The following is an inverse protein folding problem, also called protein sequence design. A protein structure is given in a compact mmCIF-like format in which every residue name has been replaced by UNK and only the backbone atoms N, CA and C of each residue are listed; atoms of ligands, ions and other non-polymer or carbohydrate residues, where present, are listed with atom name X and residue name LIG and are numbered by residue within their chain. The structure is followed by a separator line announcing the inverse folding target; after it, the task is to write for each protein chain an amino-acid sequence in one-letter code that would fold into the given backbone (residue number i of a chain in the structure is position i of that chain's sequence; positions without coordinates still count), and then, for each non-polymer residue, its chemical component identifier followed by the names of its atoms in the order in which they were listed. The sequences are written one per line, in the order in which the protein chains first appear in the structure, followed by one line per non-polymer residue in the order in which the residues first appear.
data_IF_806158946020
#
_entry.id   IF_806158946020
#
_cell.length_a   1.000
_cell.length_b   1.000
_cell.length_c   1.000
_cell.angle_alpha   90.00
_cell.angle_beta   90.00
_cell.angle_gamma   90.00
#
_symmetry.space_group_name_H-M   'P 1'
#
loop_
_entity.id
_entity.type
_entity.pdbx_description
1 polymer ?
#
# COMPACT_ATOMS: atom_id res chain seq x y z
N UNK A 1 -12.06 18.05 21.76
CA UNK A 1 -11.30 16.97 21.91
C UNK A 1 -10.32 16.88 20.56
N UNK A 2 -9.30 16.87 20.42
CA UNK A 2 -8.96 16.38 19.26
C UNK A 2 -9.33 15.23 18.31
N UNK A 3 -9.78 15.06 17.17
CA UNK A 3 -10.12 13.54 16.50
C UNK A 3 -8.97 12.85 16.55
N UNK A 4 -7.46 13.13 16.81
CA UNK A 4 -6.69 12.47 16.67
C UNK A 4 -6.71 11.66 18.45
N UNK A 5 -6.72 12.48 19.43
CA UNK A 5 -6.94 11.65 20.62
C UNK A 5 -7.97 11.18 21.35
N UNK A 6 -9.21 11.29 20.33
CA UNK A 6 -10.01 10.31 20.05
C UNK A 6 -9.97 9.08 19.86
N UNK A 7 -9.10 8.92 18.53
CA UNK A 7 -8.58 8.33 17.97
C UNK A 7 -7.82 7.09 18.49
N UNK A 8 -6.87 7.63 19.45
CA UNK A 8 -5.93 7.20 19.85
C UNK A 8 -6.66 6.06 21.20
N UNK A 9 -7.73 6.84 21.85
CA UNK A 9 -8.67 6.32 22.49
C UNK A 9 -9.26 4.97 22.28
N UNK A 10 -9.73 5.39 20.83
CA UNK A 10 -10.43 4.29 20.51
C UNK A 10 -9.56 3.04 20.11
N UNK A 11 -8.18 2.99 20.07
CA UNK A 11 -7.75 1.94 19.66
C UNK A 11 -7.37 1.01 21.25
N UNK A 12 -6.98 2.06 21.84
CA UNK A 12 -7.37 1.03 23.64
C UNK A 12 -8.12 1.02 23.97
N UNK A 13 -9.30 1.67 23.80
CA UNK A 13 -10.82 0.30 24.46
C UNK A 13 -10.96 -0.64 23.09
N UNK A 14 -9.90 -0.34 22.21
CA UNK A 14 -10.68 -1.65 21.10
C UNK A 14 -10.13 -2.99 21.68
N UNK A 15 -8.35 -2.71 21.95
CA UNK A 15 -7.20 -3.22 22.62
C UNK A 15 -7.92 -3.81 23.85
N UNK A 16 -8.27 -3.27 24.83
CA UNK A 16 -8.60 -3.58 26.22
C UNK A 16 -10.05 -4.74 25.67
N UNK A 17 -10.57 -4.87 24.65
CA UNK A 17 -11.84 -5.60 24.14
C UNK A 17 -11.18 -7.28 23.42
N UNK A 18 -10.04 -7.03 23.03
CA UNK A 18 -9.11 -8.46 21.96
C UNK A 18 -9.17 -7.62 20.77
N UNK A 19 -9.48 -6.80 20.61
CA UNK A 19 -9.93 -6.26 19.13
C UNK A 19 -8.92 -5.74 18.57
N UNK A 20 -8.97 -5.66 17.13
CA UNK A 20 -7.49 -5.12 16.42
C UNK A 20 -7.64 -3.67 16.59
N UNK A 21 -7.17 -2.37 15.99
CA UNK A 21 -7.29 -1.34 15.96
C UNK A 21 -8.03 -0.86 14.18
N UNK A 22 -8.89 0.01 14.17
CA UNK A 22 -9.57 0.46 13.29
C UNK A 22 -8.65 1.24 12.37
N UNK A 23 -8.62 1.36 10.79
CA UNK A 23 -8.00 1.84 9.75
C UNK A 23 -8.58 3.32 10.06
N UNK A 24 -7.27 4.23 9.67
CA UNK A 24 -7.92 5.63 9.41
C UNK A 24 -8.79 5.48 7.96
N UNK A 25 -10.29 5.76 8.51
CA UNK A 25 -11.32 6.03 7.28
C UNK A 25 -11.59 7.39 7.12
N UNK A 26 -11.38 8.52 8.32
CA UNK A 26 -11.89 9.79 8.23
C UNK A 26 -10.98 10.87 7.86
N UNK A 27 -11.47 11.32 6.43
CA UNK A 27 -10.43 12.55 6.17
C UNK A 27 -9.81 13.50 6.97
N UNK A 28 -10.70 14.16 7.57
CA UNK A 28 -10.83 15.06 9.17
C UNK A 28 -9.54 14.66 9.99
N UNK A 29 -9.77 13.56 10.55
CA UNK A 29 -9.03 12.58 11.23
C UNK A 29 -7.20 12.94 10.40
N UNK A 30 -7.31 12.34 9.33
CA UNK A 30 -6.22 11.89 8.59
C UNK A 30 -5.50 13.55 8.43
N UNK A 31 -6.12 14.54 8.38
CA UNK A 31 -6.20 15.87 8.25
C UNK A 31 -5.22 16.35 9.48
N UNK A 32 -5.46 16.30 10.63
CA UNK A 32 -4.72 15.99 11.81
C UNK A 32 -3.79 15.47 11.63
N UNK A 33 -3.77 14.19 11.47
CA UNK A 33 -2.26 13.79 10.86
C UNK A 33 -1.49 14.11 10.29
N UNK A 34 -1.83 14.35 9.18
CA UNK A 34 -0.71 15.38 8.25
C UNK A 34 -0.55 16.85 8.50
N UNK A 35 -1.21 17.24 9.77
CA UNK A 35 -0.73 18.71 10.13
C UNK A 35 0.29 18.01 10.79
N UNK A 36 0.40 17.34 11.93
CA UNK A 36 1.18 16.44 12.65
C UNK A 36 2.58 16.24 11.80
N UNK A 37 1.79 15.77 10.83
CA UNK A 37 3.52 15.00 10.12
C UNK A 37 4.21 16.40 9.29
N UNK A 38 3.59 17.65 8.94
CA UNK A 38 4.28 18.39 8.90
C UNK A 38 5.01 19.61 9.51
N UNK A 39 5.04 19.72 11.01
CA UNK A 39 5.04 19.90 12.06
C UNK A 39 6.32 18.94 12.38
N UNK A 40 7.73 19.22 12.52
CA UNK A 40 8.76 18.93 12.50
C UNK A 40 9.22 18.10 13.69
N UNK A 41 8.49 19.09 14.91
CA UNK A 41 9.25 19.38 16.24
C UNK A 41 7.73 18.91 17.22
N UNK A 42 6.45 18.08 16.52
CA UNK A 42 5.66 17.62 16.67
C UNK A 42 5.70 16.51 17.77
N UNK A 43 5.40 16.24 18.91
CA UNK A 43 5.40 14.96 19.90
C UNK A 43 5.08 13.96 19.01
N UNK A 44 3.99 14.00 18.23
CA UNK A 44 3.28 12.57 17.69
C UNK A 44 3.36 12.17 16.46
N UNK A 45 4.66 13.06 15.98
CA UNK A 45 5.11 13.59 13.93
C UNK A 45 5.28 11.53 13.93
N UNK A 46 5.75 10.87 14.87
CA UNK A 46 6.49 9.57 14.53
C UNK A 46 5.59 8.45 14.22
N UNK A 47 4.69 8.41 15.54
CA UNK A 47 3.24 7.91 15.30
C UNK A 47 2.26 8.28 14.30
N UNK A 48 2.12 9.51 13.57
CA UNK A 48 1.28 9.79 12.62
C UNK A 48 1.69 9.90 11.51
N UNK A 49 2.65 9.57 11.31
CA UNK A 49 3.74 9.01 10.19
C UNK A 49 3.67 7.94 9.66
N UNK A 50 3.80 6.76 11.00
CA UNK A 50 3.41 5.21 10.96
C UNK A 50 2.10 5.01 10.76
N UNK A 51 1.01 5.68 10.96
CA UNK A 51 -0.86 6.26 10.53
C UNK A 51 -1.02 6.24 9.33
N UNK A 52 -0.27 7.21 8.92
CA UNK A 52 -0.23 7.99 7.42
C UNK A 52 -0.09 6.99 6.60
N UNK A 53 1.37 6.18 6.44
CA UNK A 53 2.08 5.26 5.37
C UNK A 53 1.34 3.72 5.55
N UNK A 54 1.10 3.30 6.92
CA UNK A 54 0.65 2.02 7.10
C UNK A 54 -1.07 1.53 7.64
N UNK A 55 -1.45 3.00 8.16
CA UNK A 55 -2.61 2.44 8.59
C UNK A 55 -4.22 3.38 7.69
N UNK A 56 -3.37 3.93 6.89
CA UNK A 56 -4.90 4.61 5.86
C UNK A 56 -5.94 3.44 4.74
N UNK A 57 -7.03 3.41 5.64
CA UNK A 57 -7.98 2.32 4.51
C UNK A 57 -7.74 3.16 3.16
N UNK A 58 -7.48 2.37 2.09
CA UNK A 58 -7.70 2.47 0.43
C UNK A 58 -9.19 2.40 0.14
N UNK A 59 -8.78 2.44 -0.63
CA UNK A 59 -10.21 2.32 -1.92
C UNK A 59 -11.16 4.21 -1.99
N UNK A 60 -12.14 4.21 -1.52
CA UNK A 60 -12.96 5.02 -1.96
C UNK A 60 -13.28 5.67 -0.01
N UNK A 61 -12.94 5.73 0.44
CA UNK A 61 -12.92 6.79 2.03
C UNK A 61 -12.66 8.17 1.56
N UNK A 62 -12.89 8.37 2.58
CA UNK A 62 -12.72 10.12 2.58
C UNK A 62 -11.22 10.12 2.99
N UNK A 63 -10.90 9.20 3.51
CA UNK A 63 -9.16 9.25 3.93
C UNK A 63 -8.38 9.09 2.97
N UNK A 64 -9.08 8.06 2.20
CA UNK A 64 -8.14 7.48 0.77
C UNK A 64 -7.72 8.90 0.38
N UNK A 65 -9.22 9.71 -0.21
CA UNK A 65 -8.83 11.02 -0.42
C UNK A 65 -7.89 11.92 -0.08
N UNK A 66 -7.80 12.29 0.89
CA UNK A 66 -6.82 13.10 1.90
C UNK A 66 -5.34 12.25 1.42
N UNK A 67 -5.28 11.31 1.38
CA UNK A 67 -4.20 10.96 1.27
C UNK A 67 -3.68 10.99 -0.17
N UNK A 68 -4.37 10.47 -1.02
CA UNK A 68 -3.63 10.65 -2.60
C UNK A 68 -4.27 12.04 -2.59
N UNK A 69 -4.55 13.22 -2.00
CA UNK A 69 -4.22 14.90 -2.52
C UNK A 69 -2.82 14.81 -1.80
N UNK A 70 -2.69 14.30 -0.29
CA UNK A 70 -1.17 14.81 0.38
C UNK A 70 0.15 14.27 -0.87
N UNK A 71 -0.08 13.02 -1.14
CA UNK A 71 1.40 12.46 -1.95
C UNK A 71 0.77 13.33 -3.18
N UNK A 72 0.32 13.55 -3.89
CA UNK A 72 0.24 14.76 -5.04
C UNK A 72 0.86 15.67 -4.89
N UNK A 73 0.68 16.24 -3.71
CA UNK A 73 1.72 17.71 -3.20
C UNK A 73 2.92 17.35 -2.99
N UNK A 74 3.23 16.24 -2.44
CA UNK A 74 4.54 15.90 -2.45
C UNK A 74 5.28 15.93 -3.61
N UNK A 75 4.34 15.03 -4.40
CA UNK A 75 5.24 14.98 -5.87
C UNK A 75 5.74 15.89 -6.41
N UNK A 76 4.38 17.24 -6.02
CA UNK A 76 4.76 18.63 -7.28
C UNK A 76 5.47 18.99 -6.30
N UNK A 77 6.05 18.72 -5.11
CA UNK A 77 6.93 19.79 -4.44
C UNK A 77 6.35 21.14 -3.67
N UNK A 78 5.11 20.70 -3.76
CA UNK A 78 3.81 21.66 -2.88
C UNK A 78 3.97 21.01 -1.25
N UNK A 79 4.55 20.40 -0.87
CA UNK A 79 4.78 19.89 0.63
C UNK A 79 5.76 18.99 0.12
N UNK A 80 6.29 19.14 2.03
CA UNK A 80 7.42 17.91 2.15
C UNK A 80 7.63 17.44 3.27
N UNK A 81 7.78 16.28 2.63
CA UNK A 81 8.00 15.39 4.44
C UNK A 81 9.44 14.74 4.09
N UNK A 82 10.28 14.56 4.60
CA UNK A 82 11.91 14.17 4.87
C UNK A 82 11.64 12.82 4.53
N UNK A 83 10.69 11.82 5.10
CA UNK A 83 10.89 10.46 4.68
C UNK A 83 10.41 9.89 3.87
N UNK A 84 9.13 10.67 3.20
CA UNK A 84 8.73 10.71 1.91
C UNK A 84 8.84 11.15 0.72
N UNK A 85 9.79 10.48 -0.10
CA UNK A 85 10.39 11.61 -1.12
C UNK A 85 9.42 11.49 -1.95
N UNK A 86 9.83 11.82 -3.40
CA UNK A 86 8.39 11.75 -4.64
C UNK A 86 8.62 10.34 -4.92
N UNK A 87 9.49 8.99 -5.05
CA UNK A 87 9.57 7.86 -5.36
C UNK A 87 8.46 6.92 -4.59
N UNK A 88 8.96 7.32 -3.25
CA UNK A 88 7.35 6.67 -2.04
C UNK A 88 6.31 7.02 -2.42
N UNK A 89 6.45 8.14 -2.59
CA UNK A 89 5.16 9.05 -2.37
C UNK A 89 4.35 8.05 -3.82
N UNK A 90 4.43 8.17 -4.73
CA UNK A 90 4.38 7.22 -6.06
C UNK A 90 4.23 5.56 -5.90
N UNK A 91 5.02 5.28 -5.02
CA UNK A 91 4.92 3.92 -4.42
C UNK A 91 3.43 3.59 -3.33
N UNK A 92 3.44 4.63 -2.98
CA UNK A 92 1.99 4.73 -1.88
C UNK A 92 1.03 5.07 -2.51
N UNK A 93 0.51 5.49 -3.98
CA UNK A 93 -0.22 5.93 -4.37
C UNK A 93 -0.69 4.61 -5.39
N UNK A 94 0.31 3.71 -5.62
CA UNK A 94 0.23 2.59 -6.27
C UNK A 94 0.04 1.45 -5.85
N UNK A 95 0.04 1.52 -4.43
CA UNK A 95 -0.81 0.83 -3.30
C UNK A 95 -2.01 0.80 -2.98
N UNK A 96 -2.84 2.10 -3.18
CA UNK A 96 -3.80 2.07 -3.29
C UNK A 96 -5.15 1.52 -4.12
N UNK A 97 -4.38 1.51 -5.34
CA UNK A 97 -5.47 0.34 -6.12
C UNK A 97 -7.12 0.90 -6.55
N UNK A 98 -7.07 2.22 -6.90
CA UNK A 98 -8.33 2.43 -7.08
C UNK A 98 -8.87 4.19 -6.67
N UNK A 99 -9.89 4.50 -6.50
CA UNK A 99 -10.69 5.49 -6.02
C UNK A 99 -9.84 6.68 -6.25
N UNK A 100 -9.66 7.71 -5.48
CA UNK A 100 -8.90 8.92 -5.35
C UNK A 100 -7.25 8.63 -5.91
N UNK A 101 -6.73 7.67 -5.97
CA UNK A 101 -5.18 7.74 -6.34
C UNK A 101 -5.01 7.28 -7.68
N UNK A 102 -6.30 7.18 -8.52
CA UNK A 102 -6.62 6.98 -10.13
C UNK A 102 -6.93 8.37 -10.56
N UNK A 103 -7.60 8.92 -9.82
CA UNK A 103 -8.09 10.47 -10.00
C UNK A 103 -6.39 11.42 -10.17
N UNK A 104 -5.74 11.51 -8.90
CA UNK A 104 -4.54 12.02 -8.69
C UNK A 104 -3.38 11.80 -9.46
N UNK A 105 -3.11 9.74 -10.20
CA UNK A 105 -2.28 9.72 -11.07
C UNK A 105 -2.79 10.40 -12.52
N UNK A 106 -3.67 10.18 -12.96
CA UNK A 106 -4.35 10.84 -14.13
C UNK A 106 -4.03 12.06 -14.10
N UNK A 107 -4.25 13.03 -13.28
CA UNK A 107 -3.62 14.28 -13.33
C UNK A 107 -2.63 14.34 -13.24
N UNK A 108 -1.95 13.66 -13.02
CA UNK A 108 0.14 14.27 -12.47
C UNK A 108 0.05 13.35 -14.48
N UNK A 109 -0.29 12.22 -14.56
CA UNK A 109 0.46 11.77 -15.90
C UNK A 109 -0.25 12.92 -17.37
N UNK A 110 -1.73 13.69 -16.86
CA UNK A 110 -1.67 14.58 -18.20
C UNK A 110 -1.05 15.93 -17.82
N UNK A 111 -0.41 16.16 -16.70
CA UNK A 111 0.12 17.43 -16.20
C UNK A 111 1.29 17.89 -17.32
N UNK A 112 1.75 18.97 -17.02
CA UNK A 112 2.99 19.60 -17.67
C UNK A 112 4.51 19.21 -17.36
N UNK A 113 4.94 18.81 -16.43
CA UNK A 113 5.76 18.32 -16.61
C UNK A 113 6.23 16.47 -16.49
N UNK A 114 6.90 16.45 -17.69
CA UNK A 114 7.41 15.63 -18.56
C UNK A 114 7.70 14.18 -17.42
N UNK A 115 8.81 14.56 -16.69
CA UNK A 115 8.97 13.21 -15.47
C UNK A 115 8.52 12.63 -14.81
N UNK A 116 7.26 13.51 -14.41
CA UNK A 116 6.24 13.38 -13.31
C UNK A 116 5.41 12.11 -13.68
N UNK A 117 4.78 13.37 -15.66
CA UNK A 117 3.47 12.31 -16.28
C UNK A 117 3.99 10.96 -16.29
N UNK A 118 5.59 10.65 -16.97
CA UNK A 118 6.00 9.78 -17.33
C UNK A 118 5.75 8.44 -16.00
N UNK A 119 6.29 9.44 -14.59
CA UNK A 119 6.33 8.22 -13.69
C UNK A 119 4.91 8.00 -13.33
N UNK A 120 4.12 9.08 -13.40
CA UNK A 120 2.68 8.52 -13.08
C UNK A 120 2.14 7.43 -14.44
N UNK A 121 2.35 7.40 -15.32
CA UNK A 121 2.09 6.86 -16.48
C UNK A 121 2.07 5.41 -16.06
N UNK A 122 3.81 5.17 -15.91
CA UNK A 122 3.89 3.92 -15.44
C UNK A 122 3.51 3.44 -14.19
N UNK A 123 2.97 3.89 -13.55
CA UNK A 123 1.90 3.64 -11.94
C UNK A 123 0.30 3.17 -12.86
N UNK A 124 -0.05 4.08 -13.81
CA UNK A 124 -1.27 4.27 -14.25
C UNK A 124 -1.32 2.83 -15.13
N UNK A 125 -0.90 2.24 -15.87
CA UNK A 125 -0.35 1.00 -17.06
C UNK A 125 -0.32 -0.50 -15.86
N UNK A 126 -0.20 -0.28 -14.14
CA UNK A 126 -0.14 -1.12 -13.25
C UNK A 126 -1.64 -1.24 -12.26
N UNK A 127 -2.62 -0.37 -12.92
CA UNK A 127 -3.99 -0.18 -12.46
C UNK A 127 -4.54 -0.66 -13.00
N UNK A 128 -6.15 -1.86 -12.40
CA UNK A 128 -6.98 -2.62 -13.05
C UNK A 128 -7.96 -1.68 -13.16
N UNK A 129 -8.28 -0.72 -12.58
CA UNK A 129 -9.52 0.10 -12.31
C UNK A 129 -9.29 1.20 -12.58
N UNK A 130 -10.12 1.56 -14.08
CA UNK A 130 -10.53 3.13 -13.94
C UNK A 130 -12.28 3.37 -14.09
N UNK A 131 -12.62 4.09 -13.54
CA UNK A 131 -13.81 4.67 -13.42
C UNK A 131 -13.92 4.89 -14.94
N UNK A 132 -15.62 5.20 -15.19
CA UNK A 132 -16.16 5.50 -16.06
C UNK A 132 -15.85 7.33 -16.71
N UNK A 133 -15.47 7.91 -15.53
CA UNK A 133 -15.28 9.25 -15.66
C UNK A 133 -13.24 9.25 -15.87
N UNK A 134 -13.25 8.88 -15.33
CA UNK A 134 -10.94 8.60 -15.70
C UNK A 134 -10.95 7.84 -16.65
N UNK A 135 -12.23 7.02 -17.19
CA UNK A 135 -11.53 6.49 -18.95
C UNK A 135 -12.01 7.69 -19.74
N UNK A 136 -13.19 8.47 -19.89
CA UNK A 136 -13.60 9.35 -20.38
C UNK A 136 -12.57 10.37 -20.65
N UNK A 137 -12.26 10.59 -19.56
CA UNK A 137 -10.75 11.60 -19.63
C UNK A 137 -9.41 11.73 -20.37
N UNK A 138 -9.58 9.88 -20.12
CA UNK A 138 -8.23 9.83 -20.49
C UNK A 138 -7.85 9.99 -22.39
N UNK A 139 -9.46 9.34 -22.50
CA UNK A 139 -9.87 9.08 -24.24
C UNK A 139 -10.00 10.00 -24.69
N UNK A 140 -10.64 11.79 -23.73
CA UNK A 140 -10.01 12.42 -24.68
C UNK A 140 -8.77 13.12 -24.64
N UNK A 141 -8.41 12.89 -23.94
CA UNK A 141 -6.82 13.30 -23.99
C UNK A 141 -5.68 12.25 -24.73
N UNK A 142 -6.43 11.06 -25.00
CA UNK A 142 -5.71 10.86 -26.30
C UNK A 142 -6.58 11.39 -27.46
N UNK A 143 -7.99 11.61 -28.13
CA UNK A 143 -8.43 12.61 -29.15
C UNK A 143 -7.78 13.55 -29.41
N UNK A 144 -7.15 14.14 -28.14
CA UNK A 144 -6.57 15.71 -27.98
C UNK A 144 -5.16 15.72 -28.57
N UNK A 145 -4.58 14.45 -28.55
CA UNK A 145 -3.09 14.05 -29.66
C UNK A 145 -2.30 13.94 -28.20
N UNK A 146 -2.59 13.75 -26.68
CA UNK A 146 -1.57 13.50 -25.80
C UNK A 146 -0.70 12.21 -26.00
N UNK A 147 0.64 12.42 -26.06
CA UNK A 147 1.06 11.07 -26.25
C UNK A 147 1.29 10.03 -24.99
N UNK A 148 1.16 10.60 -23.52
CA UNK A 148 1.10 9.75 -22.79
C UNK A 148 -0.34 9.13 -22.35
N UNK A 149 -1.02 9.89 -22.52
CA UNK A 149 -2.78 9.16 -22.76
C UNK A 149 -2.29 7.86 -24.13
N UNK A 150 -1.94 8.73 -24.81
CA UNK A 150 -2.50 7.45 -26.09
C UNK A 150 -0.84 6.09 -25.42
N UNK A 151 0.14 6.51 -24.66
CA UNK A 151 0.33 5.22 -24.24
C UNK A 151 -0.13 4.23 -22.87
N UNK A 152 -0.75 5.29 -22.30
CA UNK A 152 -1.03 4.01 -21.46
C UNK A 152 -2.82 3.35 -21.96
N UNK A 153 -3.41 4.17 -22.68
CA UNK A 153 -4.21 3.57 -23.72
C UNK A 153 -3.86 2.12 -24.71
N UNK A 154 -3.07 2.82 -24.81
CA UNK A 154 -2.07 0.74 -25.85
C UNK A 154 -1.40 0.07 -24.64
N UNK A 155 -1.09 0.34 -23.92
CA UNK A 155 -0.61 -0.37 -22.59
C UNK A 155 -1.78 -1.49 -22.55
N UNK A 156 -3.12 -0.63 -22.27
CA UNK A 156 -4.67 -1.29 -21.65
C UNK A 156 -4.91 -2.64 -22.79
N UNK A 157 -4.74 -1.83 -23.89
CA UNK A 157 -5.07 -2.76 -25.14
C UNK A 157 -4.38 -3.43 -25.58
N UNK A 158 -3.14 -3.72 -25.61
CA UNK A 158 -1.94 -4.78 -25.23
C UNK A 158 -1.88 -5.79 -24.22
N UNK A 159 -2.76 -5.50 -23.03
CA UNK A 159 -2.99 -5.86 -21.59
C UNK A 159 -1.18 -6.21 -20.85
N UNK A 160 -1.14 -4.94 -21.06
CA UNK A 160 0.65 -5.33 -20.39
C UNK A 160 1.18 -5.26 -19.43
N UNK A 161 -0.10 -5.09 -18.30
CA UNK A 161 -0.03 -5.63 -16.80
C UNK A 161 -0.23 -7.46 -16.49
N UNK A 162 -0.56 -7.86 -17.73
CA UNK A 162 -0.92 -9.66 -17.47
C UNK A 162 -0.14 -9.92 -18.01
N UNK A 163 0.55 -9.33 -19.03
CA UNK A 163 1.57 -9.64 -20.63
C UNK A 163 3.39 -9.47 -19.64
N UNK A 164 3.66 -7.99 -19.60
CA UNK A 164 4.24 -8.13 -19.21
C UNK A 164 4.95 -8.29 -17.63
N UNK A 165 5.07 -9.39 -17.55
CA UNK A 165 6.02 -10.18 -16.34
C UNK A 165 6.72 -10.37 -16.50
N UNK A 166 7.46 -10.81 -15.50
CA UNK A 166 9.07 -11.30 -15.39
C UNK A 166 9.47 -12.60 -15.35
N UNK A 167 9.89 -13.22 -16.56
CA UNK A 167 9.44 -14.23 -16.70
C UNK A 167 10.02 -15.65 -15.26
N UNK A 168 9.74 -16.90 -15.17
CA UNK A 168 9.86 -17.50 -13.69
C UNK A 168 11.17 -18.04 -13.86
N UNK A 169 12.40 -17.71 -12.55
CA UNK A 169 12.92 -18.53 -13.05
C UNK A 169 13.03 -20.27 -12.74
N UNK A 170 14.19 -20.69 -13.47
CA UNK A 170 14.01 -21.90 -13.11
C UNK A 170 14.22 -22.82 -12.10
N UNK A 171 15.27 -21.60 -11.27
CA UNK A 171 15.70 -22.27 -9.93
C UNK A 171 15.50 -21.12 -8.87
N UNK A 172 15.27 -21.78 -8.19
CA UNK A 172 15.06 -20.43 -7.27
C UNK A 172 15.52 -20.72 -5.74
N UNK A 173 16.32 -19.78 -5.44
CA UNK A 173 17.11 -20.50 -3.80
C UNK A 173 16.18 -19.81 -3.01
N UNK A 174 15.76 -21.09 -2.16
CA UNK A 174 15.13 -20.68 -0.91
C UNK A 174 15.91 -20.68 0.93
N UNK A 175 15.73 -20.39 1.48
CA UNK A 175 15.97 -20.51 3.04
C UNK A 175 14.59 -21.07 3.64
N UNK A 176 14.42 -22.11 4.04
CA UNK A 176 13.27 -22.90 4.92
C UNK A 176 13.33 -22.78 6.52
N UNK A 177 11.85 -21.81 6.65
CA UNK A 177 11.28 -21.75 7.87
C UNK A 177 10.29 -22.46 8.09
N UNK A 178 10.43 -23.62 9.44
CA UNK A 178 9.24 -24.07 9.56
C UNK A 178 8.60 -23.50 10.75
N UNK A 179 6.94 -22.71 10.62
CA UNK A 179 6.03 -22.09 10.63
C UNK A 179 5.51 -22.99 12.43
N UNK A 180 5.71 -24.16 12.26
CA UNK A 180 4.88 -24.66 13.19
C UNK A 180 4.66 -26.09 12.80
N UNK A 181 4.43 -27.02 13.84
CA UNK A 181 4.01 -28.28 13.68
C UNK A 181 2.39 -28.45 13.50
N UNK A 182 1.99 -29.18 12.46
CA UNK A 182 0.38 -29.33 12.20
C UNK A 182 0.06 -28.14 11.47
N UNK A 183 -1.42 -28.17 11.18
CA UNK A 183 -1.84 -26.97 10.59
C UNK A 183 -1.46 -25.50 10.95
N UNK A 184 -1.07 -24.78 9.81
CA UNK A 184 -1.39 -23.17 9.79
C UNK A 184 -2.07 -22.20 8.99
N UNK A 185 -2.79 -21.92 10.46
CA UNK A 185 -3.59 -21.06 10.12
C UNK A 185 -3.53 -19.79 8.79
N UNK A 186 -4.49 -19.70 7.78
CA UNK A 186 -4.08 -17.91 7.23
C UNK A 186 -3.98 -17.43 7.76
N UNK A 187 -4.84 -17.09 9.14
CA UNK A 187 -4.86 -15.72 9.71
C UNK A 187 -3.69 -15.48 10.52
N UNK A 188 -2.24 -16.40 10.83
CA UNK A 188 -0.89 -16.55 11.16
C UNK A 188 -0.23 -16.07 10.04
N UNK A 189 -0.57 -16.14 8.53
CA UNK A 189 0.19 -15.95 7.51
C UNK A 189 -0.29 -14.19 6.73
N UNK A 190 -2.02 -14.38 6.84
CA UNK A 190 -2.59 -12.91 6.31
C UNK A 190 -3.31 -12.62 7.42
N UNK A 191 -3.13 -11.77 8.23
CA UNK A 191 -4.43 -11.17 8.92
C UNK A 191 -5.40 -10.66 8.88
N UNK A 192 -6.73 -11.29 9.36
CA UNK A 192 -8.05 -10.25 8.37
C UNK A 192 -8.13 -8.73 9.18
N UNK A 193 -6.91 -8.62 10.29
CA UNK A 193 -7.19 -7.03 10.80
C UNK A 193 -6.03 -6.28 9.90
N UNK A 194 -5.09 -6.74 9.12
CA UNK A 194 -4.29 -5.88 8.06
C UNK A 194 -4.84 -5.99 7.07
N UNK A 195 -6.15 -6.95 6.34
CA UNK A 195 -6.82 -6.68 5.08
C UNK A 195 -6.80 -5.44 4.03
N UNK A 196 -6.33 -4.42 4.83
CA UNK A 196 -6.50 -3.20 3.85
C UNK A 196 -5.01 -2.85 3.55
N UNK A 197 -4.18 -3.68 3.81
CA UNK A 197 -2.43 -3.60 3.09
C UNK A 197 -2.39 -4.40 2.24
N UNK A 198 -2.97 -5.25 1.77
CA UNK A 198 -3.01 -6.99 1.41
C UNK A 198 -2.39 -6.20 -0.37
N UNK A 199 -2.95 -4.88 -0.98
CA UNK A 199 -2.26 -4.64 -2.07
C UNK A 199 -1.30 -3.90 -1.88
N UNK A 200 -0.30 -4.20 -0.91
CA UNK A 200 0.91 -3.79 -0.94
C UNK A 200 1.63 -5.15 -0.42
N UNK A 201 2.29 -5.97 -1.07
CA UNK A 201 2.93 -6.96 -0.90
C UNK A 201 4.03 -7.36 0.29
N UNK A 202 4.38 -6.08 0.27
CA UNK A 202 6.05 -5.62 1.32
C UNK A 202 4.81 -5.12 2.91
N UNK A 203 3.89 -4.31 2.38
CA UNK A 203 3.69 -4.02 3.77
C UNK A 203 2.86 -5.37 4.52
N UNK A 204 2.29 -5.84 3.80
CA UNK A 204 1.27 -7.09 4.19
C UNK A 204 2.09 -8.19 4.39
N UNK A 205 3.57 -8.64 4.07
CA UNK A 205 4.10 -9.41 4.37
C UNK A 205 4.25 -8.95 5.95
N UNK A 206 4.61 -7.56 6.25
CA UNK A 206 4.99 -7.13 7.74
C UNK A 206 3.61 -7.69 9.38
N UNK A 207 2.60 -8.00 8.77
CA UNK A 207 1.75 -8.32 9.37
C UNK A 207 1.72 -10.04 9.73
N UNK A 208 2.75 -10.71 9.22
CA UNK A 208 2.46 -12.16 8.91
C UNK A 208 3.13 -12.43 10.30
N UNK A 209 2.54 -13.07 11.51
CA UNK A 209 2.57 -13.54 12.66
C UNK A 209 2.56 -12.41 13.38
N UNK A 210 1.71 -11.23 13.12
CA UNK A 210 1.78 -10.12 14.39
C UNK A 210 1.89 -10.40 15.53
N UNK A 211 0.72 -11.74 16.05
CA UNK A 211 0.34 -12.09 16.96
C UNK A 211 1.17 -13.17 17.86
N UNK A 212 2.15 -13.72 16.78
CA UNK A 212 3.26 -14.39 17.17
C UNK A 212 4.75 -13.95 17.32
N UNK A 213 5.23 -12.94 18.07
CA UNK A 213 5.78 -12.02 18.11
C UNK A 213 7.35 -12.72 18.35
N UNK A 214 7.80 -13.96 18.24
CA UNK A 214 8.86 -15.25 18.52
C UNK A 214 8.99 -15.43 17.50
N UNK A 215 8.04 -16.14 16.70
CA UNK A 215 8.09 -16.02 14.90
C UNK A 215 8.51 -15.48 14.05
N UNK A 216 7.82 -14.26 14.31
CA UNK A 216 8.22 -13.00 13.65
C UNK A 216 9.04 -12.55 13.52
N UNK A 217 10.32 -12.20 14.96
CA UNK A 217 11.42 -12.05 15.14
C UNK A 217 12.04 -13.13 14.16
N UNK A 218 12.06 -14.59 14.93
CA UNK A 218 12.91 -15.31 13.81
C UNK A 218 12.94 -15.22 12.60
N UNK A 219 11.58 -15.12 11.69
CA UNK A 219 11.77 -15.05 10.35
C UNK A 219 12.57 -14.29 10.05
N UNK A 220 12.19 -12.44 10.75
CA UNK A 220 13.27 -11.20 10.37
C UNK A 220 14.36 -11.95 10.44
N UNK A 221 15.03 -12.21 11.16
CA UNK A 221 16.14 -12.76 11.56
C UNK A 221 17.25 -13.29 10.51
N UNK A 222 16.33 -14.59 10.17
CA UNK A 222 16.22 -15.24 9.08
C UNK A 222 16.69 -14.53 7.83
N UNK A 223 15.62 -13.83 7.37
CA UNK A 223 15.54 -12.78 6.10
C UNK A 223 16.80 -12.18 6.43
N UNK A 224 17.57 -11.32 7.43
CA UNK A 224 18.53 -10.59 7.62
C UNK A 224 19.92 -11.54 7.02
N UNK A 225 19.93 -12.71 8.17
CA UNK A 225 21.41 -13.63 7.55
C UNK A 225 21.17 -14.03 6.08
N UNK A 226 20.19 -14.36 5.31
CA UNK A 226 20.24 -14.84 3.97
C UNK A 226 19.45 -13.85 3.63
N UNK A 227 19.74 -12.25 2.83
CA UNK A 227 19.50 -11.45 2.11
C UNK A 227 19.32 -11.83 0.68
N UNK A 228 19.77 -12.92 -0.06
CA UNK A 228 20.16 -12.87 -1.22
C UNK A 228 19.11 -14.02 -1.87
N UNK A 229 18.09 -14.42 -0.50
CA UNK A 229 17.27 -16.02 -0.63
C UNK A 229 16.01 -15.19 -0.37
N UNK A 230 15.19 -16.14 -1.29
CA UNK A 230 13.40 -16.18 -1.13
C UNK A 230 13.42 -17.19 0.69
N UNK A 231 12.25 -17.28 1.70
CA UNK A 231 12.08 -17.28 2.83
C UNK A 231 10.65 -18.31 2.29
N UNK A 232 10.91 -19.64 2.05
CA UNK A 232 9.93 -20.44 2.03
C UNK A 232 9.43 -20.89 3.24
N UNK A 233 8.43 -20.58 3.56
CA UNK A 233 7.64 -21.20 4.74
C UNK A 233 6.72 -22.54 4.56
N UNK A 234 7.21 -23.34 5.51
CA UNK A 234 6.89 -24.80 5.95
C UNK A 234 5.50 -25.19 6.90
N UNK A 235 5.43 -26.35 7.23
CA UNK A 235 4.44 -26.84 8.12
C UNK A 235 5.16 -27.69 8.38
N UNK A 236 5.47 -28.75 9.72
CA UNK A 236 5.83 -29.95 9.76
C UNK A 236 4.32 -30.41 10.34
N UNK A 237 4.22 -31.50 9.66
CA UNK A 237 3.16 -32.32 9.38
C UNK A 237 1.63 -32.20 9.39
N UNK A 238 1.83 -31.01 8.52
CA UNK A 238 0.42 -30.16 8.57
C UNK A 238 0.17 -29.71 7.10
N UNK A 239 -0.87 -28.55 7.45
CA UNK A 239 -0.98 -27.69 5.65
C UNK A 239 -0.88 -26.38 6.18
N UNK A 240 -0.51 -25.86 5.01
CA UNK A 240 0.22 -23.85 5.05
C UNK A 240 -1.37 -23.68 4.84
N UNK A 241 -2.12 -22.50 5.65
CA UNK A 241 -2.88 -22.01 4.78
C UNK A 241 -4.59 -22.49 5.16
N UNK A 242 -4.74 -22.97 5.97
CA UNK A 242 -5.87 -23.76 6.22
C UNK A 242 -6.79 -22.58 7.28
N UNK A 243 -8.19 -22.68 6.95
CA UNK A 243 -9.35 -21.93 7.31
C UNK A 243 -10.16 -21.21 6.30
N UNK A 244 -9.43 -19.65 6.43
CA UNK A 244 -10.44 -19.21 5.04
C UNK A 244 -8.97 -19.02 3.73
N UNK A 245 -9.98 -18.75 3.00
CA UNK A 245 -9.73 -18.59 1.23
C UNK A 245 -8.83 -17.20 0.93
N UNK A 246 -8.04 -16.84 1.92
CA UNK A 246 -7.64 -15.59 2.06
C UNK A 246 -6.23 -15.12 1.40
N UNK A 247 -5.89 -15.99 0.98
CA UNK A 247 -4.47 -16.44 1.24
C UNK A 247 -4.26 -16.34 -0.48
#
# INVERSE_FOLDING_TARGET
MSKYHTYLQEIEDRKAEGLHPKPVDDAALLTEIIDQIKAPNHPEREASLNFFIYNVLPGTTSAAGAKAAFLKDLILGEAEVAEIDRASAFEQLSHMKGGPSIEVLLDLALGQDEAIALEAAAVLKTQVFLYEADTDRLAAAHEAGHAIATDIIKSYAQAEFFTNLPDVEETIDVVTYVAGVGDISTDLLSPGSDAHSRSDRELHGKSMFEHDTVRQNELLELQKQHPDKRVMLVAEKGTMGVGSSRI
#
